data_IF_610786182441
#
_entry.id   IF_610786182441
#
_cell.length_a   1.000
_cell.length_b   1.000
_cell.length_c   1.000
_cell.angle_alpha   90.00
_cell.angle_beta   90.00
_cell.angle_gamma   90.00
#
_symmetry.space_group_name_H-M   'P 1'
#
loop_
_entity.id
_entity.type
_entity.pdbx_description
1 polymer ?
#
# COMPACT_ATOMS: atom_id res chain seq x y z
N UNK A 1 -8.65 -41.93 48.92
CA UNK A 1 -7.57 -41.31 48.52
C UNK A 1 -7.11 -40.70 47.87
N UNK A 2 -6.89 -39.20 47.84
CA UNK A 2 -5.59 -38.21 48.25
C UNK A 2 -4.93 -37.69 47.20
N UNK A 3 -4.62 -36.87 47.51
CA UNK A 3 -4.66 -35.52 47.78
C UNK A 3 -4.61 -34.18 46.64
N UNK A 4 -5.75 -32.98 46.95
CA UNK A 4 -5.76 -32.08 46.50
C UNK A 4 -3.94 -31.29 47.27
N UNK A 5 -4.04 -30.42 46.56
CA UNK A 5 -2.83 -29.04 47.04
C UNK A 5 -2.86 -27.97 46.26
N UNK A 6 -4.08 -27.14 46.62
CA UNK A 6 -4.00 -25.87 46.35
C UNK A 6 -3.35 -25.13 47.55
N UNK A 7 -2.63 -23.68 47.23
CA UNK A 7 -2.38 -22.70 47.94
C UNK A 7 -2.30 -21.69 47.65
N UNK A 8 -3.12 -20.79 48.22
CA UNK A 8 -3.47 -19.11 48.68
C UNK A 8 -2.38 -18.22 48.76
N UNK A 9 -2.84 -17.11 47.53
CA UNK A 9 -2.26 -15.68 47.92
C UNK A 9 -2.26 -15.40 49.18
N UNK A 10 -1.47 -14.15 49.50
CA UNK A 10 -1.88 -12.63 49.28
C UNK A 10 -0.81 -11.61 48.81
N UNK A 11 -1.70 -10.59 48.46
CA UNK A 11 -1.86 -8.79 47.93
C UNK A 11 -0.74 -8.47 48.40
N UNK A 12 -0.10 -7.07 48.14
CA UNK A 12 -0.33 -5.98 48.78
C UNK A 12 0.03 -5.09 47.44
N UNK A 13 -0.91 -3.86 47.38
CA UNK A 13 -1.28 -2.49 46.72
C UNK A 13 0.29 -1.62 47.47
N UNK A 14 0.70 -0.76 47.35
CA UNK A 14 0.66 0.30 47.62
C UNK A 14 0.72 1.29 46.26
N UNK A 15 0.28 2.61 46.83
CA UNK A 15 0.13 3.81 45.31
C UNK A 15 1.55 4.54 45.80
N UNK A 16 2.19 5.07 44.93
CA UNK A 16 2.54 6.12 44.86
C UNK A 16 2.38 7.49 43.61
N UNK A 17 1.49 8.14 44.09
CA UNK A 17 0.86 9.27 43.56
C UNK A 17 2.36 10.29 43.65
N UNK A 18 3.18 10.79 42.53
CA UNK A 18 3.80 11.64 42.19
C UNK A 18 2.67 13.00 41.24
N UNK A 19 1.94 13.59 41.56
CA UNK A 19 1.81 14.82 40.69
C UNK A 19 3.01 15.82 40.35
N UNK A 20 3.19 15.34 38.78
CA UNK A 20 4.10 16.07 38.26
C UNK A 20 3.41 16.90 37.15
N UNK A 21 3.70 18.72 37.24
CA UNK A 21 2.94 19.33 36.59
C UNK A 21 3.62 19.45 35.53
N UNK A 22 3.17 20.02 34.22
CA UNK A 22 3.14 19.70 32.69
C UNK A 22 4.52 20.51 32.69
N UNK A 23 5.47 19.77 32.68
CA UNK A 23 6.96 20.16 31.51
C UNK A 23 6.56 19.53 30.34
N UNK A 24 6.75 20.70 29.53
CA UNK A 24 6.21 20.47 27.97
C UNK A 24 7.43 19.67 27.28
N UNK A 25 6.88 18.70 26.19
CA UNK A 25 8.00 18.20 25.64
C UNK A 25 7.94 18.40 24.05
N UNK A 26 8.24 19.88 23.98
CA UNK A 26 8.83 20.18 22.91
C UNK A 26 10.18 19.62 21.58
N UNK A 27 10.45 19.12 22.72
CA UNK A 27 11.98 18.42 22.29
C UNK A 27 12.00 16.49 21.33
N UNK A 28 10.74 15.76 22.35
CA UNK A 28 10.55 14.70 21.63
C UNK A 28 10.05 14.54 20.03
N UNK A 29 9.13 15.43 19.84
CA UNK A 29 8.34 15.20 18.35
C UNK A 29 9.40 15.48 17.58
N UNK A 30 10.21 16.46 17.73
CA UNK A 30 11.26 16.87 16.94
C UNK A 30 12.05 16.01 15.93
N UNK A 31 12.43 14.68 17.15
CA UNK A 31 13.34 13.87 16.52
C UNK A 31 12.36 12.72 15.65
N UNK A 32 11.16 12.48 15.98
CA UNK A 32 10.27 11.78 15.92
C UNK A 32 9.76 12.15 13.86
N UNK A 33 9.70 13.70 14.06
CA UNK A 33 9.31 14.19 12.54
C UNK A 33 10.48 13.48 12.05
N UNK A 34 11.44 14.01 12.16
CA UNK A 34 12.95 13.65 11.42
C UNK A 34 12.93 12.75 11.10
N UNK A 35 12.70 11.73 12.10
CA UNK A 35 12.62 10.49 11.64
C UNK A 35 11.76 10.33 10.29
N UNK A 36 10.71 10.81 10.74
CA UNK A 36 10.22 9.94 9.66
C UNK A 36 9.83 10.89 7.91
N UNK A 37 10.33 12.16 8.16
CA UNK A 37 10.65 12.52 6.95
C UNK A 37 11.86 12.07 6.32
N UNK A 38 12.78 11.58 7.31
CA UNK A 38 14.01 10.91 6.64
C UNK A 38 13.60 9.40 5.99
N UNK A 39 12.79 8.68 6.70
CA UNK A 39 12.09 7.60 6.43
C UNK A 39 11.31 7.78 4.72
N UNK A 40 10.25 8.76 4.59
CA UNK A 40 9.74 9.06 3.90
C UNK A 40 10.52 9.81 2.48
N UNK A 41 11.69 10.29 2.53
CA UNK A 41 12.36 10.84 1.84
C UNK A 41 13.04 9.71 0.96
N UNK A 42 13.79 8.64 1.87
CA UNK A 42 14.34 7.41 1.75
C UNK A 42 13.51 6.47 0.61
N UNK A 43 12.46 6.58 1.30
CA UNK A 43 10.67 5.43 0.44
C UNK A 43 10.65 5.79 -0.87
N UNK A 44 11.06 7.48 -1.07
CA UNK A 44 10.39 7.87 -2.49
C UNK A 44 11.64 7.72 -3.24
N UNK A 45 12.68 7.60 -2.38
CA UNK A 45 14.32 7.44 -3.72
C UNK A 45 14.10 5.58 -4.09
N UNK A 46 13.40 5.02 -3.43
CA UNK A 46 13.29 3.56 -3.88
C UNK A 46 12.09 3.47 -4.53
N UNK A 47 11.04 3.98 -4.96
CA UNK A 47 9.92 4.41 -5.43
C UNK A 47 9.87 4.61 -6.76
N UNK A 48 11.28 5.32 -7.15
CA UNK A 48 11.35 6.11 -8.25
C UNK A 48 11.69 4.91 -9.83
N UNK A 49 12.33 3.72 -9.28
CA UNK A 49 12.63 3.19 -10.62
C UNK A 49 10.86 2.66 -11.20
N UNK A 50 9.95 2.75 -10.42
CA UNK A 50 8.70 2.03 -10.55
C UNK A 50 7.87 2.81 -10.87
N UNK A 51 8.20 4.33 -10.90
CA UNK A 51 7.29 5.35 -10.80
C UNK A 51 7.24 5.63 -12.74
N UNK A 52 9.28 5.67 -13.03
CA UNK A 52 9.57 6.04 -13.92
C UNK A 52 9.34 4.65 -15.04
N UNK A 53 8.96 4.26 -14.54
CA UNK A 53 8.13 2.17 -15.37
C UNK A 53 7.32 2.68 -16.01
N UNK A 54 6.26 2.70 -14.97
CA UNK A 54 4.84 3.30 -14.99
C UNK A 54 4.35 4.01 -15.79
N UNK A 55 5.47 5.32 -16.25
CA UNK A 55 5.25 6.60 -16.84
C UNK A 55 5.48 6.33 -18.28
N UNK A 56 6.35 5.48 -18.16
CA UNK A 56 7.00 4.97 -19.92
C UNK A 56 5.85 3.67 -20.38
N UNK A 57 4.74 3.06 -19.60
CA UNK A 57 4.59 2.15 -19.58
C UNK A 57 2.77 3.12 -20.25
N UNK A 58 2.90 3.91 -19.44
CA UNK A 58 1.07 4.71 -19.72
C UNK A 58 1.47 5.56 -21.00
N UNK A 59 2.46 6.19 -21.59
CA UNK A 59 2.93 7.04 -22.27
C UNK A 59 2.97 6.07 -23.49
N UNK A 60 3.44 5.06 -23.60
CA UNK A 60 3.40 4.23 -25.05
C UNK A 60 2.15 3.26 -25.24
N UNK A 61 1.19 3.79 -24.49
CA UNK A 61 -0.51 3.05 -24.83
C UNK A 61 -1.28 3.59 -24.97
N UNK A 62 -1.43 5.00 -24.86
CA UNK A 62 -2.07 6.21 -24.59
C UNK A 62 -1.69 7.78 -24.76
N UNK A 63 -2.45 8.76 -25.73
CA UNK A 63 -1.87 9.85 -25.66
C UNK A 63 -2.98 11.28 -24.23
N UNK A 64 -3.54 10.20 -24.29
CA UNK A 64 -4.44 10.77 -22.80
C UNK A 64 -3.17 10.89 -21.48
N UNK A 65 -3.86 12.38 -21.06
CA UNK A 65 -3.37 12.84 -19.70
C UNK A 65 -3.31 11.65 -18.59
N UNK A 66 -1.98 11.69 -17.87
CA UNK A 66 -1.88 10.76 -16.81
C UNK A 66 -1.33 11.66 -16.04
N UNK A 67 -1.61 11.21 -14.62
CA UNK A 67 -0.29 12.02 -13.55
C UNK A 67 0.24 10.62 -12.73
N UNK A 68 1.23 10.87 -12.25
CA UNK A 68 1.99 10.16 -11.22
C UNK A 68 2.86 10.53 -10.58
N UNK A 69 2.53 9.86 -9.21
CA UNK A 69 3.03 10.68 -7.64
C UNK A 69 3.43 9.44 -7.08
N UNK A 70 5.02 9.70 -6.40
CA UNK A 70 5.42 8.48 -5.83
C UNK A 70 5.65 8.85 -4.48
N UNK A 71 5.50 7.84 -3.67
CA UNK A 71 5.19 8.05 -2.07
C UNK A 71 4.39 9.02 -1.59
N UNK A 72 3.09 8.53 -2.01
CA UNK A 72 1.53 9.15 -1.61
C UNK A 72 1.57 8.25 0.01
N UNK A 73 1.04 9.38 0.62
CA UNK A 73 0.30 9.15 2.31
C UNK A 73 -1.03 9.30 1.72
N UNK A 74 -1.79 7.57 2.35
CA UNK A 74 -3.35 8.27 2.23
C UNK A 74 -3.84 7.99 3.81
N UNK A 75 -4.11 9.02 4.17
CA UNK A 75 -5.20 9.17 5.20
C UNK A 75 -6.84 8.82 5.30
N UNK A 76 -6.73 6.97 5.07
CA UNK A 76 -8.53 6.54 4.76
C UNK A 76 -8.83 6.16 6.77
N UNK A 77 -8.46 6.24 7.39
CA UNK A 77 -8.68 6.20 9.06
C UNK A 77 -8.47 7.12 10.24
N UNK A 78 -9.10 8.29 10.04
CA UNK A 78 -8.28 9.19 11.05
C UNK A 78 -8.71 8.80 12.57
N UNK A 79 -7.97 8.82 13.21
CA UNK A 79 -8.41 8.78 14.55
C UNK A 79 -7.88 7.18 14.85
N UNK A 80 -7.44 6.19 14.32
CA UNK A 80 -7.30 4.67 14.42
C UNK A 80 -6.02 4.47 14.56
N UNK A 81 -5.45 3.45 15.19
CA UNK A 81 -4.42 2.93 15.04
C UNK A 81 -3.59 2.87 13.99
N UNK A 82 -4.03 2.78 12.94
CA UNK A 82 -3.78 2.66 11.56
C UNK A 82 -3.96 3.77 10.91
N UNK A 83 -3.81 4.96 10.81
CA UNK A 83 -5.00 5.30 9.85
C UNK A 83 -4.85 6.12 8.21
N UNK A 84 -3.25 5.43 8.03
CA UNK A 84 -2.31 5.86 7.24
C UNK A 84 -1.78 4.71 5.97
N UNK A 85 -2.07 4.66 4.90
CA UNK A 85 -1.04 3.73 3.94
C UNK A 85 -0.02 4.45 2.79
N UNK A 86 0.62 3.88 3.19
CA UNK A 86 1.63 4.47 2.03
C UNK A 86 1.44 3.81 0.77
N UNK A 87 2.07 4.41 -0.50
CA UNK A 87 1.43 3.74 -1.87
C UNK A 87 2.75 4.55 -2.24
N UNK A 88 3.36 3.18 -2.93
CA UNK A 88 4.62 3.83 -3.20
C UNK A 88 4.75 4.60 -5.15
N UNK A 89 3.30 3.85 -5.52
CA UNK A 89 3.54 4.82 -6.76
C UNK A 89 1.69 5.11 -7.06
N UNK A 90 1.39 6.09 -7.26
CA UNK A 90 0.14 6.63 -7.57
C UNK A 90 -0.34 6.33 -8.87
N UNK A 91 -0.82 5.53 -9.81
CA UNK A 91 -1.13 6.71 -11.19
C UNK A 91 -2.82 6.99 -11.52
N UNK A 92 -2.89 8.34 -11.96
CA UNK A 92 -4.39 8.48 -12.35
C UNK A 92 -3.97 8.60 -14.06
N UNK A 93 -5.04 7.51 -14.97
CA UNK A 93 -5.10 7.74 -15.86
C UNK A 93 -6.85 7.91 -16.77
N UNK A 94 -7.22 8.36 -17.89
CA UNK A 94 -8.15 8.55 -18.57
C UNK A 94 -8.99 6.77 -18.31
N UNK A 95 -8.18 5.98 -17.96
CA UNK A 95 -9.16 5.03 -17.62
C UNK A 95 -9.07 4.18 -15.71
N UNK A 96 -8.47 4.85 -15.55
CA UNK A 96 -8.57 4.11 -13.58
C UNK A 96 -7.61 5.15 -12.49
N UNK A 97 -7.30 4.94 -11.41
CA UNK A 97 -6.66 4.99 -10.61
C UNK A 97 -5.73 3.94 -9.77
N UNK A 98 -4.51 4.03 -9.80
CA UNK A 98 -3.97 2.50 -9.52
C UNK A 98 -2.96 3.09 -8.54
N UNK A 99 -3.14 2.27 -7.02
CA UNK A 99 -2.42 1.99 -6.25
C UNK A 99 -1.08 1.06 -6.62
N UNK A 100 -0.07 1.13 -6.88
CA UNK A 100 0.84 0.04 -7.15
C UNK A 100 2.02 0.18 -6.03
N UNK A 101 2.15 -1.01 -5.25
CA UNK A 101 3.30 -1.03 -4.53
C UNK A 101 4.44 -2.11 -4.53
N UNK A 102 5.62 -1.79 -4.75
CA UNK A 102 6.75 -2.84 -4.46
C UNK A 102 6.89 -2.94 -3.42
N UNK A 103 7.24 -4.95 -3.88
CA UNK A 103 7.99 -5.89 -2.73
C UNK A 103 9.41 -6.53 -3.34
N UNK A 104 9.73 -6.89 -2.36
CA UNK A 104 11.55 -7.02 -2.25
C UNK A 104 11.78 -8.09 -2.02
N UNK A 105 10.37 -9.24 -2.09
CA UNK A 105 10.20 -10.24 -1.35
C UNK A 105 11.16 -11.28 -2.12
N UNK A 106 11.96 -12.26 -1.75
CA UNK A 106 12.93 -13.40 -2.44
C UNK A 106 12.63 -14.98 -2.03
N UNK A 107 12.32 -15.24 -3.43
CA UNK A 107 12.06 -16.61 -3.55
C UNK A 107 10.73 -17.06 -4.67
N UNK A 108 9.86 -18.16 -4.18
CA UNK A 108 8.86 -18.05 -4.72
C UNK A 108 7.59 -17.60 -4.13
N UNK A 109 6.68 -17.39 -4.75
CA UNK A 109 5.45 -16.62 -4.09
C UNK A 109 4.19 -17.71 -4.65
N UNK A 110 3.32 -17.92 -3.83
CA UNK A 110 2.21 -18.82 -4.09
C UNK A 110 0.99 -18.50 -3.25
N UNK A 111 -0.42 -18.63 -3.80
CA UNK A 111 -1.50 -18.73 -2.55
C UNK A 111 -1.29 -19.46 -1.89
N UNK A 112 -1.93 -19.16 -0.67
CA UNK A 112 -1.93 -19.83 0.61
C UNK A 112 -3.69 -20.67 0.17
N UNK A 113 -4.06 -21.11 1.12
CA UNK A 113 -6.02 -21.68 1.47
C UNK A 113 -6.17 -20.04 1.65
N UNK A 114 -5.91 -19.15 2.67
CA UNK A 114 -6.58 -18.28 2.88
C UNK A 114 -5.89 -16.76 1.78
N UNK A 115 -7.13 -16.20 1.13
CA UNK A 115 -6.92 -15.29 -0.11
C UNK A 115 -5.72 -14.15 0.86
N UNK A 116 -6.20 -14.22 1.89
CA UNK A 116 -5.23 -12.81 2.74
C UNK A 116 -3.56 -13.11 3.10
N UNK A 117 -3.52 -14.19 2.31
CA UNK A 117 -2.27 -14.52 2.89
C UNK A 117 -1.81 -15.41 1.35
N UNK A 118 -0.29 -15.16 1.87
CA UNK A 118 0.55 -15.64 0.43
C UNK A 118 1.83 -16.80 1.33
N UNK A 119 2.21 -17.30 0.33
CA UNK A 119 3.02 -18.64 0.79
C UNK A 119 4.44 -18.40 0.05
N UNK A 120 5.74 -17.65 1.00
CA UNK A 120 6.81 -17.95 0.32
C UNK A 120 8.07 -18.61 0.58
N UNK A 121 8.17 -19.49 -0.60
CA UNK A 121 9.14 -20.54 -0.33
C UNK A 121 10.47 -20.09 -0.73
N UNK A 122 11.45 -19.55 0.52
CA UNK A 122 12.42 -18.93 0.08
C UNK A 122 13.81 -19.86 -0.15
N UNK A 123 14.87 -19.54 -0.70
CA UNK A 123 16.10 -20.47 -1.19
C UNK A 123 16.32 -22.10 -0.62
N UNK A 124 16.31 -21.17 0.65
CA UNK A 124 17.00 -22.03 1.45
C UNK A 124 15.56 -23.40 2.19
N UNK A 125 14.21 -23.90 1.03
CA UNK A 125 13.59 -24.34 1.45
C UNK A 125 12.55 -23.81 2.79
N UNK A 126 12.84 -22.86 3.15
CA UNK A 126 11.99 -22.64 4.47
C UNK A 126 10.63 -22.02 3.51
N UNK A 127 9.44 -22.58 4.10
CA UNK A 127 8.21 -21.66 4.16
C UNK A 127 7.97 -20.83 4.85
N UNK A 128 7.30 -19.58 4.55
CA UNK A 128 6.83 -18.63 5.40
C UNK A 128 5.43 -18.04 4.89
N UNK A 129 4.78 -17.91 5.89
CA UNK A 129 3.33 -17.43 5.73
C UNK A 129 3.20 -16.13 5.63
N UNK A 130 2.93 -14.88 4.47
CA UNK A 130 3.27 -13.81 4.59
C UNK A 130 1.90 -13.02 4.60
N UNK A 131 1.25 -12.20 5.01
CA UNK A 131 0.28 -11.43 4.68
C UNK A 131 0.42 -10.79 3.64
N UNK A 132 -1.01 -11.18 2.56
CA UNK A 132 -1.02 -10.58 1.38
C UNK A 132 -0.79 -9.29 0.61
N UNK A 133 0.10 -8.90 -0.44
CA UNK A 133 0.21 -7.00 -0.77
C UNK A 133 -1.56 -6.88 -0.96
N UNK A 134 -2.58 -7.13 -1.29
CA UNK A 134 -3.61 -6.92 -1.58
C UNK A 134 -4.53 -6.83 -0.53
N UNK A 135 -4.52 -8.00 0.55
CA UNK A 135 -4.85 -7.72 2.01
C UNK A 135 -4.54 -6.38 2.82
N UNK A 136 -3.14 -5.99 2.52
CA UNK A 136 -2.36 -4.94 2.97
C UNK A 136 -3.24 -3.43 2.21
N UNK A 137 -3.36 -3.54 1.62
CA UNK A 137 -3.93 -2.24 0.42
C UNK A 137 -5.30 -2.12 0.95
N UNK A 138 -5.97 -3.32 1.35
CA UNK A 138 -7.56 -2.66 1.18
C UNK A 138 -8.03 -2.16 1.87
N UNK A 139 -7.68 -1.57 3.11
CA UNK A 139 -8.15 0.20 3.60
C UNK A 139 -8.00 1.42 2.71
N UNK A 140 -6.93 1.05 2.38
CA UNK A 140 -6.61 2.45 1.33
C UNK A 140 -7.14 2.44 0.03
N UNK A 141 -7.47 1.10 -0.43
CA UNK A 141 -8.73 0.85 -1.78
C UNK A 141 -9.73 1.34 -1.40
N UNK A 142 -10.26 0.84 -0.44
CA UNK A 142 -11.83 1.29 0.24
C UNK A 142 -11.91 2.69 0.25
N UNK A 143 -11.11 2.87 0.87
CA UNK A 143 -11.00 4.98 0.84
C UNK A 143 -11.04 5.73 -0.51
N UNK A 144 -10.19 5.00 -1.10
CA UNK A 144 -9.96 5.37 -2.77
C UNK A 144 -10.97 5.22 -3.74
N UNK A 145 -11.77 3.96 -3.19
CA UNK A 145 -12.94 3.52 -4.16
C UNK A 145 -14.28 4.82 -3.74
N UNK A 146 -14.48 4.91 -2.09
CA UNK A 146 -15.25 6.12 -1.90
C UNK A 146 -15.35 7.33 -2.47
N UNK A 147 -13.84 7.97 -2.05
CA UNK A 147 -13.60 9.45 -2.99
C UNK A 147 -13.53 9.59 -4.19
N UNK A 148 -13.21 8.40 -4.58
CA UNK A 148 -13.56 8.58 -6.11
C UNK A 148 -14.31 7.77 -7.22
N UNK A 149 -15.21 7.46 -6.30
CA UNK A 149 -16.74 7.03 -6.76
C UNK A 149 -17.69 8.35 -7.55
N UNK A 150 -17.36 9.53 -7.23
CA UNK A 150 -18.12 10.48 -7.95
C UNK A 150 -17.51 10.74 -9.21
N UNK A 151 -16.73 10.28 -9.76
CA UNK A 151 -16.05 10.04 -10.50
C UNK A 151 -16.48 8.68 -12.16
N UNK A 152 -16.82 7.95 -11.27
CA UNK A 152 -16.73 6.78 -11.61
C UNK A 152 -15.43 6.26 -12.30
N UNK A 153 -14.81 6.31 -11.21
CA UNK A 153 -12.89 5.84 -11.96
C UNK A 153 -13.16 4.56 -11.19
N UNK A 154 -12.50 3.63 -12.10
CA UNK A 154 -11.68 2.45 -11.81
C UNK A 154 -10.61 2.66 -10.37
N UNK A 155 -10.76 1.77 -9.48
CA UNK A 155 -9.87 1.75 -8.29
C UNK A 155 -9.24 0.38 -8.15
N UNK A 156 -8.09 0.45 -8.63
CA UNK A 156 -7.28 -0.87 -8.76
C UNK A 156 -6.21 -1.36 -7.73
N UNK A 157 -5.35 -2.32 -6.53
CA UNK A 157 -4.23 -1.99 -5.86
C UNK A 157 -3.15 -3.16 -6.76
N UNK A 158 -2.10 -2.65 -6.94
CA UNK A 158 -1.00 -3.73 -7.93
C UNK A 158 -0.21 -3.55 -7.02
N UNK A 159 0.28 -5.20 -6.82
CA UNK A 159 1.89 -5.74 -6.20
C UNK A 159 2.72 -5.98 -7.36
N UNK A 160 3.60 -5.11 -7.36
CA UNK A 160 5.12 -5.43 -7.89
C UNK A 160 6.32 -5.87 -7.46
N UNK A 161 6.20 -7.33 -7.91
CA UNK A 161 7.27 -8.02 -7.42
C UNK A 161 8.58 -8.04 -8.72
N UNK A 162 9.91 -7.64 -7.46
CA UNK A 162 10.94 -8.12 -8.74
C UNK A 162 11.41 -9.33 -9.32
N UNK A 163 11.24 -9.29 -10.59
CA UNK A 163 11.76 -10.47 -11.47
C UNK A 163 13.06 -11.16 -11.31
N UNK A 164 13.87 -10.44 -10.61
CA UNK A 164 15.51 -10.55 -10.44
C UNK A 164 15.45 -11.75 -9.60
N UNK A 165 14.35 -11.85 -8.63
CA UNK A 165 14.77 -12.09 -6.89
C UNK A 165 13.39 -13.44 -6.76
N UNK A 166 12.33 -12.62 -7.29
CA UNK A 166 11.02 -13.25 -6.67
C UNK A 166 10.34 -14.29 -8.01
N UNK A 167 9.78 -15.36 -8.01
CA UNK A 167 9.34 -16.12 -9.22
C UNK A 167 7.59 -16.25 -8.17
N UNK A 168 6.99 -15.62 -9.62
CA UNK A 168 5.41 -15.66 -9.22
C UNK A 168 4.54 -17.03 -9.51
N UNK A 169 3.76 -17.70 -8.48
CA UNK A 169 3.12 -18.61 -9.12
C UNK A 169 1.97 -18.06 -10.43
N UNK A 170 1.49 -18.64 -11.14
CA UNK A 170 0.93 -18.66 -12.50
C UNK A 170 -0.55 -18.46 -11.95
N UNK A 171 -1.32 -18.72 -10.91
CA UNK A 171 -2.59 -18.95 -10.15
C UNK A 171 -2.49 -17.69 -9.34
N UNK A 172 -1.86 -17.11 -8.86
CA UNK A 172 -1.96 -15.37 -7.99
C UNK A 172 -2.77 -14.67 -8.98
N UNK A 173 -3.23 -14.10 -8.46
CA UNK A 173 -4.17 -12.92 -8.91
C UNK A 173 -3.66 -11.70 -9.72
N UNK A 174 -4.05 -11.87 -10.70
CA UNK A 174 -3.96 -10.69 -11.94
C UNK A 174 -3.30 -9.61 -11.18
N UNK A 175 -3.43 -8.85 -10.41
CA UNK A 175 -3.18 -7.43 -9.74
C UNK A 175 -1.71 -8.08 -8.94
N UNK A 176 -1.16 -9.06 -8.87
CA UNK A 176 -0.05 -9.55 -8.10
C UNK A 176 1.22 -9.61 -9.18
N UNK A 177 1.96 -8.87 -9.78
CA UNK A 177 2.63 -8.93 -11.17
C UNK A 177 4.22 -8.87 -10.72
N UNK A 178 5.09 -9.60 -11.73
CA UNK A 178 6.33 -8.80 -12.12
C UNK A 178 6.25 -7.57 -12.75
N UNK A 179 7.28 -6.76 -13.06
CA UNK A 179 7.38 -5.40 -13.16
C UNK A 179 7.27 -5.80 -15.03
N UNK A 180 7.92 -6.61 -15.42
CA UNK A 180 8.17 -7.09 -16.96
C UNK A 180 6.38 -6.87 -17.30
N UNK A 181 5.56 -7.64 -16.65
CA UNK A 181 3.75 -7.65 -16.88
C UNK A 181 2.73 -6.31 -17.02
N UNK A 182 3.69 -5.54 -16.17
CA UNK A 182 2.76 -3.96 -16.22
C UNK A 182 2.17 -3.60 -17.55
N UNK A 183 3.06 -3.76 -18.51
CA UNK A 183 2.38 -3.33 -20.03
C UNK A 183 1.20 -3.86 -20.09
N UNK A 184 1.39 -5.34 -19.94
CA UNK A 184 0.47 -6.25 -20.37
C UNK A 184 -0.97 -6.07 -19.19
N UNK A 185 -0.85 -6.03 -18.24
CA UNK A 185 -1.73 -5.69 -17.52
C UNK A 185 -2.39 -4.40 -17.84
N UNK A 186 -1.85 -3.08 -17.80
CA UNK A 186 -1.76 -1.74 -18.10
C UNK A 186 -3.30 -1.80 -19.51
N UNK A 187 -2.42 -2.83 -20.45
CA UNK A 187 -3.36 -2.80 -21.85
C UNK A 187 -4.54 -2.93 -21.67
N UNK A 188 -4.44 -4.33 -20.87
CA UNK A 188 -6.20 -5.22 -20.59
C UNK A 188 -6.75 -4.18 -19.58
N UNK A 189 -6.53 -3.17 -18.97
CA UNK A 189 -7.27 -2.59 -17.99
C UNK A 189 -7.94 -1.58 -18.88
N UNK A 190 -6.94 -0.69 -19.69
CA UNK A 190 -7.57 -0.01 -20.71
C UNK A 190 -8.64 -0.46 -21.80
N UNK A 191 -8.15 -1.73 -22.48
CA UNK A 191 -9.34 -2.69 -22.99
C UNK A 191 -10.64 -2.67 -22.47
N UNK A 192 -10.41 -3.22 -21.49
CA UNK A 192 -11.82 -3.11 -20.29
C UNK A 192 -12.49 -2.20 -20.16
N UNK A 193 -11.57 -0.94 -19.64
CA UNK A 193 -12.36 0.41 -20.06
C UNK A 193 -13.03 0.59 -21.14
N UNK A 194 -12.58 0.14 -21.78
CA UNK A 194 -13.35 1.04 -23.71
C UNK A 194 -14.58 0.01 -23.89
N UNK A 195 -14.44 -1.09 -23.54
CA UNK A 195 -15.67 -1.70 -23.41
C UNK A 195 -16.83 -1.40 -22.63
N UNK A 196 -16.31 -0.87 -21.58
CA UNK A 196 -17.96 -0.93 -20.60
C UNK A 196 -18.04 0.90 -20.58
N UNK A 197 -17.18 1.99 -21.06
CA UNK A 197 -17.57 3.19 -20.92
C UNK A 197 -17.47 3.71 -22.37
N UNK A 198 -17.90 4.76 -22.56
CA UNK A 198 -18.39 5.67 -23.58
C UNK A 198 -17.34 6.99 -23.43
N UNK A 199 -16.79 7.48 -22.53
CA UNK A 199 -16.25 8.48 -22.24
C UNK A 199 -14.89 7.99 -21.53
N UNK A 200 -13.62 8.71 -21.65
CA UNK A 200 -12.65 8.87 -20.60
C UNK A 200 -12.66 9.36 -19.51
N UNK A 201 -11.81 9.37 -18.39
CA UNK A 201 -12.27 10.03 -17.28
C UNK A 201 -11.27 11.33 -17.07
N UNK A 202 -11.73 12.04 -16.85
CA UNK A 202 -11.37 13.88 -16.29
C UNK A 202 -9.95 13.59 -15.46
N UNK A 203 -8.50 13.12 -16.07
CA UNK A 203 -7.46 12.44 -15.45
C UNK A 203 -7.38 13.88 -14.05
N UNK A 204 -7.63 14.93 -14.86
CA UNK A 204 -6.76 16.53 -13.64
C UNK A 204 -7.81 16.84 -12.73
N UNK A 205 -9.36 16.57 -12.99
CA UNK A 205 -9.95 17.17 -12.35
C UNK A 205 -9.85 16.13 -10.69
N UNK A 206 -9.71 14.38 -11.49
CA UNK A 206 -9.38 13.46 -10.33
C UNK A 206 -8.03 13.45 -9.47
N UNK A 207 -7.20 14.05 -10.28
CA UNK A 207 -5.97 14.46 -9.61
C UNK A 207 -6.05 14.99 -8.68
N UNK A 208 -6.61 16.50 -9.20
CA UNK A 208 -6.57 17.44 -7.96
C UNK A 208 -7.54 17.23 -6.84
N UNK A 209 -8.91 16.20 -7.09
CA UNK A 209 -9.79 15.73 -5.96
C UNK A 209 -8.74 14.87 -5.14
N UNK A 210 -7.90 13.92 -5.66
CA UNK A 210 -6.75 12.96 -5.12
C UNK A 210 -5.95 14.16 -3.99
N UNK A 211 -5.47 14.80 -5.05
CA UNK A 211 -4.60 16.22 -3.66
C UNK A 211 -4.78 16.81 -2.76
N UNK A 212 -6.37 17.23 -3.18
CA UNK A 212 -6.88 17.84 -2.05
C UNK A 212 -7.52 17.10 -0.65
N UNK A 213 -6.99 15.72 -0.96
CA UNK A 213 -7.50 14.29 0.28
C UNK A 213 -6.85 13.60 0.89
N UNK A 214 -5.47 14.02 0.26
CA UNK A 214 -4.20 13.23 0.37
C UNK A 214 -3.43 13.80 1.60
N UNK A 215 -2.72 13.00 2.82
CA UNK A 215 -2.22 13.72 3.55
C UNK A 215 -1.09 14.55 2.97
N UNK A 216 -0.30 13.08 2.45
CA UNK A 216 1.15 13.96 1.50
C UNK A 216 0.78 12.70 -0.31
N UNK A 217 0.89 14.19 -0.91
CA UNK A 217 0.45 14.03 -2.27
C UNK A 217 1.98 13.43 -3.27
N UNK A 218 2.87 13.29 -2.78
CA UNK A 218 4.21 13.15 -3.06
C UNK A 218 4.68 13.81 -3.79
N UNK A 219 5.63 12.82 -4.79
CA UNK A 219 6.57 13.83 -5.57
C UNK A 219 5.86 12.87 -7.05
N UNK A 220 6.36 14.15 -7.89
CA UNK A 220 6.75 13.26 -9.50
C UNK A 220 7.94 12.94 -9.71
#
# INVERSE_FOLDING_TARGET
>A
MGKAKALFSPARENAFDIAVSPERPTTGSRRLDDDRAGWMAQRRRLCSPLAKRVSSVLRAMTDSAFVIRRGVLLEHAPGTRNPVTWVDCLAVSAFGAFAINRYDWMGTVRCSANADELLLHEKLGIVSVQTSPLRRAKPALRHLRVTLGAYNCPVECVAVFSALHCVLDPALPETILQEVELHHFMRTRLKRFREQHSQYLDTDRISAHLQSCCADWGKI
#
